data_IF_908502291451
#
_entry.id   IF_908502291451
#
_cell.length_a   1.000
_cell.length_b   1.000
_cell.length_c   1.000
_cell.angle_alpha   90.00
_cell.angle_beta   90.00
_cell.angle_gamma   90.00
#
_symmetry.space_group_name_H-M   'P 1'
#
loop_
_entity.id
_entity.type
_entity.pdbx_description
1 polymer ?
#
# COMPACT_ATOMS: atom_id res chain seq x y z
N UNK A 1 106.50 -1.66 15.09
CA UNK A 1 106.17 -2.72 15.90
C UNK A 1 104.60 -2.82 16.08
N UNK A 2 104.35 -4.22 15.47
CA UNK A 2 103.28 -4.77 15.96
C UNK A 2 102.10 -4.96 15.90
N UNK A 3 101.78 -5.69 14.94
CA UNK A 3 100.39 -6.99 15.14
C UNK A 3 98.93 -6.21 14.56
N UNK A 4 98.68 -6.16 13.54
CA UNK A 4 97.86 -7.58 12.83
C UNK A 4 96.87 -7.65 14.00
N UNK A 5 95.31 -7.59 13.81
CA UNK A 5 94.21 -8.56 13.75
C UNK A 5 93.08 -8.75 12.82
N UNK A 6 93.22 -9.67 11.90
CA UNK A 6 91.90 -10.14 11.19
C UNK A 6 90.35 -10.17 12.03
N UNK A 7 89.50 -9.26 11.36
CA UNK A 7 88.58 -9.77 12.24
C UNK A 7 87.54 -10.23 10.80
N UNK A 8 87.41 -11.22 10.22
CA UNK A 8 86.12 -11.85 9.51
C UNK A 8 84.74 -11.03 9.14
N UNK A 9 84.34 -10.47 8.06
CA UNK A 9 83.12 -9.95 7.64
C UNK A 9 82.45 -11.48 7.28
N UNK A 10 81.42 -12.14 8.31
CA UNK A 10 80.39 -13.03 7.66
C UNK A 10 79.49 -12.23 7.08
N UNK A 11 79.25 -12.37 5.74
CA UNK A 11 77.68 -12.05 5.14
C UNK A 11 76.54 -13.27 5.25
N UNK A 12 75.77 -12.63 5.47
CA UNK A 12 74.52 -12.76 6.31
C UNK A 12 73.49 -12.41 5.41
N UNK A 13 73.41 -13.26 3.61
CA UNK A 13 72.59 -12.65 3.10
C UNK A 13 70.83 -13.17 3.67
N UNK A 14 70.16 -11.82 3.86
CA UNK A 14 68.95 -12.17 4.39
C UNK A 14 67.85 -12.80 3.04
N UNK A 15 67.57 -13.55 2.72
CA UNK A 15 66.79 -14.16 1.92
C UNK A 15 65.06 -13.46 2.39
N UNK A 16 64.76 -12.32 2.13
CA UNK A 16 63.16 -11.80 2.23
C UNK A 16 62.28 -12.37 1.41
N UNK A 17 61.63 -13.61 1.78
CA UNK A 17 60.47 -13.93 0.76
C UNK A 17 58.74 -13.23 1.38
N UNK A 18 59.16 -12.52 0.50
CA UNK A 18 57.59 -11.63 -0.18
C UNK A 18 56.52 -12.78 -0.26
N UNK A 19 55.77 -12.98 1.21
CA UNK A 19 54.77 -13.80 0.85
C UNK A 19 53.56 -12.66 -0.24
N UNK A 20 53.39 -12.72 -1.33
CA UNK A 20 51.97 -12.14 -1.89
C UNK A 20 50.61 -12.88 -1.76
N UNK A 21 50.06 -12.34 -0.56
CA UNK A 21 48.96 -12.96 -0.44
C UNK A 21 47.95 -12.68 -1.33
N UNK A 22 47.81 -13.32 -2.43
CA UNK A 22 47.02 -13.38 -3.17
C UNK A 22 45.14 -13.12 -3.17
N UNK A 23 44.64 -12.02 -2.81
CA UNK A 23 43.50 -12.15 -2.30
C UNK A 23 43.07 -12.49 -3.42
N UNK A 24 42.13 -14.09 -3.44
CA UNK A 24 41.08 -14.41 -4.41
C UNK A 24 39.58 -13.57 -4.29
N UNK A 25 39.60 -12.78 -5.19
CA UNK A 25 38.80 -11.95 -4.79
C UNK A 25 37.74 -13.22 -5.61
N UNK A 26 36.68 -13.65 -5.41
CA UNK A 26 35.65 -14.35 -5.20
C UNK A 26 34.68 -13.74 -6.63
N UNK A 27 34.79 -13.86 -7.80
CA UNK A 27 33.69 -13.38 -8.44
C UNK A 27 32.38 -13.92 -8.31
N UNK A 28 31.79 -13.59 -7.20
CA UNK A 28 30.38 -13.96 -7.02
C UNK A 28 29.47 -14.32 -8.61
N UNK A 29 29.45 -15.78 -9.26
CA UNK A 29 28.76 -15.88 -10.28
C UNK A 29 27.80 -15.10 -10.72
N UNK A 30 27.15 -14.67 -11.60
CA UNK A 30 25.75 -13.86 -11.42
C UNK A 30 24.84 -14.67 -11.67
N UNK A 31 23.39 -14.75 -10.93
CA UNK A 31 22.66 -15.86 -10.62
C UNK A 31 21.63 -15.59 -11.45
N UNK A 32 21.02 -15.92 -12.40
CA UNK A 32 19.72 -15.69 -13.17
C UNK A 32 18.57 -15.88 -12.38
N UNK A 33 17.41 -15.38 -11.77
CA UNK A 33 16.25 -15.52 -11.01
C UNK A 33 15.49 -16.14 -11.79
N UNK A 34 14.54 -17.18 -11.25
CA UNK A 34 13.26 -18.15 -11.81
C UNK A 34 12.28 -16.97 -11.85
N UNK A 35 11.91 -16.26 -11.01
CA UNK A 35 10.99 -15.29 -10.63
C UNK A 35 11.53 -13.99 -10.26
N UNK A 36 11.23 -12.97 -10.95
CA UNK A 36 11.29 -11.43 -10.66
C UNK A 36 9.84 -9.99 -10.82
N UNK A 37 10.36 -9.67 -9.58
CA UNK A 37 8.82 -8.78 -9.29
C UNK A 37 9.32 -7.46 -9.11
N UNK A 38 8.45 -6.67 -10.21
CA UNK A 38 8.87 -5.21 -10.29
C UNK A 38 7.83 -4.30 -9.85
N UNK A 39 8.51 -3.06 -9.47
CA UNK A 39 7.77 -2.06 -9.04
C UNK A 39 7.44 -1.11 -10.43
N UNK A 40 7.95 -0.75 -11.19
CA UNK A 40 8.52 0.07 -12.56
C UNK A 40 8.15 -0.47 -13.50
N UNK A 41 7.80 0.39 -14.77
CA UNK A 41 7.32 -0.13 -16.05
C UNK A 41 8.97 -0.75 -16.92
N UNK A 42 9.68 -0.75 -16.34
CA UNK A 42 10.95 -1.00 -17.03
C UNK A 42 11.77 -2.08 -16.02
N UNK A 43 11.85 -3.49 -16.65
CA UNK A 43 13.02 -4.75 -15.72
C UNK A 43 14.15 -4.83 -16.20
N UNK A 44 15.51 -4.49 -15.46
CA UNK A 44 16.67 -4.17 -15.40
C UNK A 44 17.61 -5.25 -15.62
N UNK A 45 18.79 -5.21 -16.16
CA UNK A 45 19.25 -6.05 -15.45
C UNK A 45 19.59 -7.25 -14.02
N UNK A 46 19.26 -5.63 -12.76
CA UNK A 46 19.79 -6.14 -11.86
C UNK A 46 18.51 -7.15 -10.79
N UNK A 47 17.55 -6.64 -12.11
CA UNK A 47 16.08 -7.55 -11.41
C UNK A 47 16.04 -8.92 -11.73
N UNK A 48 16.73 -9.30 -12.68
CA UNK A 48 17.13 -10.81 -13.77
C UNK A 48 18.06 -11.36 -12.82
N UNK A 49 19.27 -10.65 -12.71
CA UNK A 49 20.68 -11.22 -12.15
C UNK A 49 21.09 -10.68 -10.98
N UNK A 50 21.28 -11.56 -9.81
CA UNK A 50 22.25 -11.31 -8.69
C UNK A 50 23.05 -10.76 -9.03
N UNK A 51 24.32 -10.03 -7.89
CA UNK A 51 25.58 -9.66 -8.19
C UNK A 51 25.81 -8.74 -9.77
N UNK A 52 24.87 -8.13 -10.29
CA UNK A 52 24.67 -7.15 -11.59
C UNK A 52 25.68 -6.19 -11.56
N UNK A 53 26.13 -5.92 -10.37
CA UNK A 53 27.32 -4.69 -10.38
C UNK A 53 26.91 -3.70 -10.92
N UNK A 54 28.11 -2.93 -11.81
CA UNK A 54 27.50 -1.58 -12.04
C UNK A 54 26.27 -1.92 -13.53
N UNK A 55 26.07 -2.66 -13.80
CA UNK A 55 25.27 -3.15 -15.32
C UNK A 55 23.64 -3.24 -14.16
N UNK A 56 23.24 -3.19 -13.08
CA UNK A 56 22.67 -3.49 -12.43
C UNK A 56 20.90 -2.54 -12.83
N UNK A 57 21.71 -1.41 -13.49
CA UNK A 57 20.41 -0.22 -13.15
C UNK A 57 20.12 -0.56 -14.66
N UNK A 58 21.00 -1.12 -15.84
CA UNK A 58 20.96 -1.31 -17.21
C UNK A 58 19.13 -1.55 -17.80
N UNK A 59 18.33 -0.84 -18.14
CA UNK A 59 17.31 -1.63 -18.87
C UNK A 59 17.56 -2.51 -20.04
N UNK A 60 16.50 -3.82 -19.53
CA UNK A 60 16.33 -4.71 -20.72
C UNK A 60 15.05 -5.44 -21.49
N UNK A 61 13.73 -4.99 -20.57
CA UNK A 61 12.83 -4.67 -21.37
C UNK A 61 11.46 -4.16 -20.53
N UNK A 62 10.22 -4.14 -21.34
CA UNK A 62 9.79 -3.50 -20.78
C UNK A 62 8.77 -4.33 -19.78
N UNK A 63 8.38 -3.92 -18.42
CA UNK A 63 7.59 -5.19 -17.22
C UNK A 63 6.14 -5.24 -18.24
N UNK A 64 5.27 -6.46 -17.82
CA UNK A 64 3.67 -6.70 -17.52
C UNK A 64 3.43 -5.51 -17.49
N UNK A 65 2.09 -5.11 -17.82
CA UNK A 65 0.96 -4.43 -17.34
C UNK A 65 0.45 -4.79 -15.75
N UNK A 66 0.30 -3.33 -15.30
CA UNK A 66 0.20 -3.75 -13.72
C UNK A 66 -0.65 -4.50 -13.43
N UNK A 67 -0.02 -5.39 -12.22
CA UNK A 67 -0.88 -6.43 -10.98
C UNK A 67 -0.97 -7.45 -12.41
N UNK A 68 -0.22 -7.51 -13.70
CA UNK A 68 0.14 -8.97 -14.63
C UNK A 68 1.34 -9.75 -14.32
N UNK A 69 1.27 -10.91 -14.84
CA UNK A 69 2.69 -11.35 -14.91
C UNK A 69 2.67 -12.17 -16.53
N UNK A 70 3.91 -11.88 -17.10
CA UNK A 70 4.50 -12.07 -18.33
C UNK A 70 5.61 -13.44 -17.89
N UNK A 71 5.88 -14.38 -18.98
CA UNK A 71 7.09 -14.97 -18.95
C UNK A 71 8.03 -14.90 -20.18
N UNK A 72 9.40 -14.76 -19.89
CA UNK A 72 10.10 -14.41 -20.66
C UNK A 72 11.54 -15.51 -20.95
N UNK A 73 11.63 -16.06 -22.34
CA UNK A 73 12.79 -17.15 -22.26
C UNK A 73 14.22 -17.08 -21.92
N UNK A 74 14.48 -17.74 -20.99
CA UNK A 74 15.74 -17.26 -20.22
C UNK A 74 16.86 -16.38 -21.13
N UNK A 75 16.99 -17.69 -22.18
CA UNK A 75 17.92 -17.18 -23.64
C UNK A 75 17.90 -15.70 -24.08
N UNK A 76 16.84 -15.34 -24.34
CA UNK A 76 16.81 -13.78 -24.94
C UNK A 76 17.12 -13.14 -23.80
N UNK A 77 16.97 -13.19 -22.12
CA UNK A 77 17.24 -12.38 -21.36
C UNK A 77 18.79 -12.21 -21.19
N UNK A 78 19.47 -13.34 -21.55
CA UNK A 78 20.60 -13.50 -21.44
C UNK A 78 21.10 -12.74 -22.47
N UNK A 79 21.31 -12.92 -24.23
CA UNK A 79 21.36 -12.42 -25.09
C UNK A 79 21.20 -10.98 -24.68
N UNK A 80 20.13 -10.66 -24.20
CA UNK A 80 20.17 -8.90 -24.17
C UNK A 80 20.90 -8.19 -23.40
N UNK A 81 21.26 -9.13 -21.52
CA UNK A 81 22.06 -8.87 -20.97
C UNK A 81 23.40 -8.48 -21.50
N UNK A 82 23.92 -9.62 -22.60
CA UNK A 82 25.22 -9.44 -22.96
C UNK A 82 25.48 -8.85 -24.17
N UNK A 83 24.44 -8.45 -24.72
CA UNK A 83 24.34 -7.41 -25.76
C UNK A 83 24.51 -5.77 -24.82
N UNK A 84 23.92 -5.99 -23.88
CA UNK A 84 23.78 -4.67 -22.97
C UNK A 84 25.35 -4.41 -22.37
N UNK A 85 26.54 -5.52 -22.25
CA UNK A 85 27.80 -5.24 -21.78
C UNK A 85 27.91 -6.13 -20.77
N UNK A 86 27.02 -6.83 -20.14
CA UNK A 86 26.81 -8.03 -19.32
C UNK A 86 27.44 -9.42 -19.41
N UNK A 87 28.58 -9.63 -19.95
CA UNK A 87 29.41 -10.67 -20.35
C UNK A 87 29.08 -12.37 -19.64
N UNK A 88 28.92 -11.82 -18.17
CA UNK A 88 28.69 -13.22 -17.34
C UNK A 88 27.70 -13.53 -17.18
N UNK A 89 26.55 -13.04 -17.77
CA UNK A 89 24.89 -13.68 -18.20
C UNK A 89 25.22 -14.68 -18.28
N UNK A 90 24.15 -15.84 -17.53
CA UNK A 90 23.54 -17.25 -17.82
C UNK A 90 22.72 -17.45 -17.73
N UNK A 91 21.77 -18.90 -18.66
CA UNK A 91 20.99 -19.28 -17.91
C UNK A 91 20.36 -19.86 -17.06
N UNK A 92 21.33 -20.31 -15.94
CA UNK A 92 21.71 -21.00 -15.19
C UNK A 92 20.68 -22.26 -15.33
N UNK A 93 20.53 -22.90 -16.24
CA UNK A 93 19.54 -23.99 -16.81
C UNK A 93 18.18 -23.92 -16.95
N UNK A 94 17.60 -22.20 -16.52
CA UNK A 94 16.50 -22.41 -16.81
C UNK A 94 16.25 -21.96 -17.80
N UNK A 95 14.91 -22.30 -18.21
CA UNK A 95 13.90 -22.12 -19.72
C UNK A 95 12.95 -20.73 -19.77
N UNK A 96 12.91 -20.38 -18.58
CA UNK A 96 12.12 -19.06 -18.59
C UNK A 96 12.25 -18.77 -17.72
N UNK A 97 11.78 -16.93 -17.23
CA UNK A 97 11.80 -16.20 -16.05
C UNK A 97 10.59 -15.54 -16.30
N UNK A 98 9.40 -15.99 -14.76
CA UNK A 98 8.49 -14.99 -14.91
C UNK A 98 8.99 -13.79 -14.17
N UNK A 99 8.08 -12.86 -14.73
CA UNK A 99 8.20 -11.41 -14.66
C UNK A 99 6.59 -10.96 -14.02
N UNK A 100 6.44 -10.47 -12.52
CA UNK A 100 5.54 -9.96 -12.30
C UNK A 100 5.83 -8.15 -12.01
N UNK A 101 4.54 -7.65 -12.78
CA UNK A 101 4.86 -6.49 -12.13
C UNK A 101 3.50 -5.78 -10.40
N UNK A 102 4.09 -5.70 -9.95
CA UNK A 102 3.19 -5.24 -8.62
C UNK A 102 2.27 -4.03 -9.05
N UNK A 103 1.22 -4.11 -8.23
CA UNK A 103 0.23 -3.07 -7.97
C UNK A 103 -0.29 -2.83 -6.92
N UNK A 104 -0.92 -2.09 -6.92
CA UNK A 104 -1.76 -1.21 -5.48
C UNK A 104 -3.28 -1.23 -6.02
N UNK A 105 -4.33 -1.99 -5.82
CA UNK A 105 -5.99 -2.11 -6.20
C UNK A 105 -6.70 -1.11 -5.52
N UNK A 106 -6.90 -0.04 -5.98
CA UNK A 106 -7.96 0.79 -5.61
C UNK A 106 -8.85 0.86 -5.77
N UNK A 107 -9.75 0.65 -4.63
CA UNK A 107 -11.56 0.03 -4.69
C UNK A 107 -12.07 1.23 -4.04
N UNK A 108 -13.19 1.29 -3.76
CA UNK A 108 -14.00 2.31 -3.51
C UNK A 108 -14.13 2.89 -2.00
N UNK A 109 -13.59 1.62 -1.11
CA UNK A 109 -12.87 1.94 0.14
C UNK A 109 -11.59 2.30 0.46
N UNK A 110 -10.94 2.66 -0.45
CA UNK A 110 -9.75 2.95 -0.74
C UNK A 110 -9.96 4.84 -0.82
N UNK A 111 -10.99 4.98 -1.24
CA UNK A 111 -11.10 6.29 -2.27
C UNK A 111 -12.08 6.87 -0.90
N UNK A 112 -12.78 6.29 -0.40
CA UNK A 112 -13.57 6.95 0.76
C UNK A 112 -13.17 7.36 1.79
N UNK A 113 -11.97 6.38 1.88
CA UNK A 113 -10.99 6.83 3.04
C UNK A 113 -10.31 7.85 3.00
N UNK A 114 -9.53 7.94 1.63
CA UNK A 114 -8.72 9.72 1.23
C UNK A 114 -9.73 10.30 1.39
N UNK A 115 -11.24 10.32 0.82
CA UNK A 115 -11.84 11.95 0.78
C UNK A 115 -12.57 12.04 2.12
N UNK A 116 -12.60 11.04 3.26
CA UNK A 116 -12.98 11.34 4.72
C UNK A 116 -11.70 12.46 5.09
N UNK A 117 -10.34 11.58 4.87
CA UNK A 117 -9.48 12.54 5.43
C UNK A 117 -9.33 14.05 5.07
N UNK A 118 -9.80 14.36 3.55
CA UNK A 118 -9.65 15.30 3.23
C UNK A 118 -10.82 16.56 3.52
N UNK A 119 -11.93 15.37 4.07
CA UNK A 119 -12.77 16.38 4.50
C UNK A 119 -12.97 16.48 6.00
N UNK A 120 -12.36 15.97 7.12
CA UNK A 120 -11.39 16.20 8.07
C UNK A 120 -10.74 17.10 8.09
N UNK A 121 -9.61 17.04 7.12
CA UNK A 121 -8.46 18.53 6.70
C UNK A 121 -8.97 19.88 6.60
N UNK A 122 -10.00 19.82 6.09
CA UNK A 122 -11.01 21.06 5.55
C UNK A 122 -12.21 21.55 6.64
N UNK A 123 -12.39 20.62 7.16
CA UNK A 123 -13.42 21.36 8.65
C UNK A 123 -13.03 20.17 9.51
N UNK A 124 -11.90 21.07 10.22
CA UNK A 124 -11.45 20.73 11.43
C UNK A 124 -13.12 20.46 12.84
N UNK A 125 -13.90 20.88 12.75
CA UNK A 125 -14.65 21.14 13.57
C UNK A 125 -15.66 19.53 13.76
N UNK A 126 -15.46 18.67 12.33
CA UNK A 126 -16.19 17.34 12.29
C UNK A 126 -15.87 16.30 12.86
N UNK A 127 -16.50 15.91 13.91
CA UNK A 127 -16.46 14.68 14.60
C UNK A 127 -15.84 13.24 13.46
N UNK A 128 -14.46 12.38 13.17
CA UNK A 128 -14.40 11.70 12.91
C UNK A 128 -14.88 10.50 13.07
N UNK A 129 -15.80 9.88 14.02
CA UNK A 129 -16.07 8.90 14.58
C UNK A 129 -17.89 9.14 14.11
N UNK A 130 -18.12 10.39 14.10
CA UNK A 130 -19.45 10.35 13.81
C UNK A 130 -19.97 10.79 12.07
N UNK A 131 -18.66 10.86 11.33
CA UNK A 131 -18.94 11.16 9.75
C UNK A 131 -19.29 10.09 9.42
N UNK A 132 -20.25 9.65 8.82
CA UNK A 132 -20.54 8.72 7.73
C UNK A 132 -20.69 8.68 6.19
N UNK A 133 -19.64 8.49 5.11
CA UNK A 133 -19.20 8.77 3.97
C UNK A 133 -20.06 7.73 3.27
N UNK A 134 -20.31 8.04 2.13
CA UNK A 134 -21.09 6.62 1.24
C UNK A 134 -20.47 7.22 0.29
N UNK A 135 -19.51 7.04 -0.88
CA UNK A 135 -19.63 7.27 -2.02
C UNK A 135 -19.61 6.27 -3.29
N UNK A 136 -20.74 6.66 -4.45
CA UNK A 136 -20.82 6.02 -5.93
C UNK A 136 -20.03 6.51 -7.06
N UNK A 137 -19.91 5.51 -7.80
CA UNK A 137 -19.42 6.32 -8.95
C UNK A 137 -18.57 5.31 -9.63
N UNK A 138 -17.78 4.17 -8.72
CA UNK A 138 -16.47 3.60 -9.52
C UNK A 138 -17.14 2.45 -9.42
N UNK A 139 -17.09 1.66 -10.78
CA UNK A 139 -17.58 0.58 -11.26
C UNK A 139 -17.09 -0.74 -11.31
N UNK A 140 -15.14 -0.61 -10.96
CA UNK A 140 -14.56 -1.38 -10.53
C UNK A 140 -12.93 -0.96 -9.87
N UNK A 141 -12.79 -1.90 -9.16
CA UNK A 141 -11.22 -1.28 -8.84
C UNK A 141 -10.21 -1.06 -10.13
N UNK A 142 -9.34 0.27 -9.90
CA UNK A 142 -8.57 0.12 -10.54
C UNK A 142 -7.28 -0.22 -9.96
N UNK A 143 -6.29 -0.93 -10.81
CA UNK A 143 -4.69 -0.51 -10.78
C UNK A 143 -3.81 0.57 -11.05
N UNK A 144 -2.86 0.89 -9.56
CA UNK A 144 -2.36 1.64 -9.15
C UNK A 144 -0.57 1.36 -9.41
N UNK A 145 -0.05 2.80 -9.71
CA UNK A 145 1.62 2.22 -9.74
C UNK A 145 1.74 1.94 -8.24
N UNK A 146 2.16 0.98 -8.02
CA UNK A 146 2.87 0.38 -6.80
C UNK A 146 4.07 0.94 -5.98
N UNK A 147 4.89 1.53 -7.57
CA UNK A 147 6.00 2.65 -7.01
C UNK A 147 5.53 3.74 -7.03
N UNK A 148 4.69 4.27 -6.83
CA UNK A 148 4.49 5.89 -6.43
C UNK A 148 4.15 6.14 -5.09
N UNK A 149 4.47 7.21 -4.25
CA UNK A 149 4.68 7.45 -3.20
C UNK A 149 2.98 7.82 -2.72
N UNK A 150 2.35 8.13 -4.05
CA UNK A 150 0.50 8.92 -3.72
C UNK A 150 -0.10 8.31 -5.27
N UNK A 151 -0.25 7.19 -4.44
CA UNK A 151 -1.12 6.57 -5.66
C UNK A 151 -2.79 6.73 -6.04
N UNK A 152 -3.19 6.90 -5.07
CA UNK A 152 -4.65 7.88 -5.21
C UNK A 152 -4.22 9.26 -3.96
N UNK A 153 -5.13 10.35 -4.77
CA UNK A 153 -4.66 11.74 -4.42
C UNK A 153 -6.31 12.35 -4.69
N UNK A 154 -7.16 12.73 -3.89
CA UNK A 154 -8.28 13.90 -3.67
C UNK A 154 -7.63 15.16 -4.51
N UNK A 155 -8.49 15.40 -5.60
CA UNK A 155 -7.93 16.78 -6.28
C UNK A 155 -8.86 17.88 -6.04
N UNK A 156 -10.50 17.41 -5.90
CA UNK A 156 -11.83 18.58 -5.92
C UNK A 156 -12.26 17.34 -4.80
N UNK A 157 -13.07 18.63 -3.95
CA UNK A 157 -14.22 18.04 -3.26
C UNK A 157 -15.36 19.25 -2.83
N UNK A 158 -16.04 19.26 -2.94
CA UNK A 158 -17.26 19.25 -2.90
C UNK A 158 -18.51 18.97 -2.07
N UNK A 159 -18.98 19.71 -0.84
CA UNK A 159 -19.40 19.35 0.46
C UNK A 159 -20.39 20.27 0.49
N UNK A 160 -21.73 19.65 0.72
CA UNK A 160 -22.75 20.59 1.60
C UNK A 160 -22.99 19.89 2.49
N UNK A 161 -22.84 20.65 3.94
CA UNK A 161 -22.93 19.95 4.82
C UNK A 161 -24.41 20.49 5.43
N UNK A 162 -25.57 20.98 5.12
CA UNK A 162 -26.78 20.74 5.01
C UNK A 162 -27.36 19.44 4.55
N UNK A 163 -27.41 19.03 3.28
CA UNK A 163 -27.65 17.93 2.41
C UNK A 163 -27.51 16.64 2.79
N UNK A 164 -25.79 16.99 3.41
CA UNK A 164 -24.43 15.55 3.02
C UNK A 164 -24.26 15.41 1.66
N UNK A 165 -24.82 15.91 0.68
CA UNK A 165 -24.38 15.45 -0.73
C UNK A 165 -23.02 15.96 -0.87
N UNK A 166 -21.97 15.03 -1.49
CA UNK A 166 -20.52 14.92 -2.05
C UNK A 166 -20.26 14.99 -2.98
N UNK A 167 -19.45 15.80 -3.95
CA UNK A 167 -19.15 15.47 -4.97
C UNK A 167 -17.51 15.45 -5.13
N UNK A 168 -16.86 14.59 -5.42
CA UNK A 168 -14.95 14.70 -5.73
C UNK A 168 -14.76 14.28 -6.57
N UNK A 169 -13.53 14.69 -6.93
CA UNK A 169 -12.54 14.10 -7.86
C UNK A 169 -11.31 13.12 -7.25
N UNK A 170 -10.73 12.53 -7.84
CA UNK A 170 -9.90 12.09 -7.30
C UNK A 170 -8.92 11.50 -8.56
N UNK A 171 -7.81 12.14 -8.56
CA UNK A 171 -6.70 11.22 -9.24
C UNK A 171 -5.83 9.88 -9.05
N UNK A 172 -6.06 8.83 -9.53
CA UNK A 172 -4.92 7.53 -9.66
C UNK A 172 -4.19 7.34 -10.58
N UNK A 173 -2.99 7.43 -9.77
CA UNK A 173 -1.75 7.15 -10.84
C UNK A 173 -1.61 5.54 -11.52
N UNK A 174 -2.32 5.10 -12.68
CA UNK A 174 -1.55 4.04 -13.03
C UNK A 174 -0.16 4.31 -14.28
N UNK A 175 0.18 3.52 -15.08
CA UNK A 175 1.47 3.12 -15.19
C UNK A 175 1.61 4.68 -15.78
N UNK A 176 1.76 5.00 -16.84
CA UNK A 176 2.43 6.03 -17.05
C UNK A 176 1.30 6.99 -17.41
N UNK A 177 0.00 6.97 -16.54
CA UNK A 177 -0.80 8.17 -16.81
C UNK A 177 -1.50 8.30 -15.54
N UNK A 178 -2.42 9.30 -15.57
CA UNK A 178 -3.35 9.95 -14.23
C UNK A 178 -4.51 9.35 -14.72
N UNK A 179 -5.32 8.46 -13.85
CA UNK A 179 -6.43 8.43 -13.96
C UNK A 179 -7.69 9.28 -13.62
N UNK A 180 -8.30 10.12 -13.84
CA UNK A 180 -9.12 11.13 -13.28
C UNK A 180 -10.69 9.96 -12.91
N UNK A 181 -11.13 9.99 -11.70
CA UNK A 181 -12.31 9.70 -11.52
C UNK A 181 -13.41 10.53 -10.54
N UNK A 182 -14.64 10.92 -11.18
CA UNK A 182 -15.66 11.51 -10.29
C UNK A 182 -16.41 11.27 -9.64
N UNK A 183 -16.74 10.78 -8.62
CA UNK A 183 -17.40 10.43 -7.71
C UNK A 183 -18.50 11.14 -6.92
N UNK A 184 -19.74 10.80 -6.62
CA UNK A 184 -21.10 11.51 -5.93
C UNK A 184 -20.93 10.88 -4.80
N UNK A 185 -22.04 11.11 -3.97
CA UNK A 185 -22.19 10.09 -2.70
C UNK A 185 -22.60 11.49 -1.04
N UNK A 186 -23.08 10.78 -0.20
CA UNK A 186 -23.43 11.26 1.02
C UNK A 186 -22.12 11.18 1.85
N UNK A 187 -22.23 12.66 2.88
CA UNK A 187 -21.13 12.45 3.63
C UNK A 187 -21.98 13.34 4.91
N UNK A 188 -22.25 12.83 5.87
CA UNK A 188 -23.57 13.67 6.87
C UNK A 188 -22.50 13.09 8.47
N UNK A 189 -22.35 13.90 8.90
CA UNK A 189 -22.13 13.56 10.50
C UNK A 189 -23.76 12.36 11.63
N UNK A 190 -23.25 11.70 11.77
CA UNK A 190 -24.53 10.77 12.59
C UNK A 190 -24.45 10.90 14.18
N UNK A 191 -25.60 10.23 14.67
CA UNK A 191 -25.76 10.08 16.22
C UNK A 191 -25.93 8.83 16.36
N UNK A 192 -25.57 8.37 17.41
CA UNK A 192 -26.23 6.87 17.86
C UNK A 192 -27.35 7.18 18.55
N UNK A 193 -28.42 6.21 18.33
CA UNK A 193 -29.78 6.28 18.96
C UNK A 193 -29.76 5.04 19.55
N UNK A 194 -31.01 4.78 20.41
CA UNK A 194 -31.84 3.33 20.83
C UNK A 194 -32.74 3.22 20.01
N UNK A 195 -32.91 2.26 19.21
CA UNK A 195 -34.17 1.76 18.99
C UNK A 195 -34.25 0.20 19.04
N UNK A 196 -36.09 -0.21 19.13
CA UNK A 196 -36.47 -1.20 19.30
C UNK A 196 -36.48 -1.96 18.92
N UNK A 197 -35.45 -3.36 19.93
CA UNK A 197 -34.75 -4.80 18.56
C UNK A 197 -36.21 -5.74 18.66
N UNK A 198 -37.10 -5.42 19.51
CA UNK A 198 -39.34 -5.95 19.17
C UNK A 198 -39.48 -5.10 19.24
N UNK A 199 -40.84 -5.68 18.99
CA UNK A 199 -41.70 -4.69 19.37
C UNK A 199 -42.10 -4.24 21.23
N UNK A 200 -42.55 -3.45 21.63
CA UNK A 200 -42.82 -2.85 22.70
C UNK A 200 -44.27 -2.42 23.48
N UNK A 201 -45.08 -3.04 24.03
CA UNK A 201 -46.62 -3.06 24.04
C UNK A 201 -46.12 -2.15 25.02
N UNK A 202 -47.44 -1.28 25.13
CA UNK A 202 -47.23 0.19 25.79
C UNK A 202 -47.17 -0.49 27.80
N UNK A 203 -46.72 -0.08 28.45
CA UNK A 203 -46.14 -0.52 29.55
C UNK A 203 -45.25 -1.94 29.64
N UNK A 204 -44.16 -2.09 28.81
CA UNK A 204 -43.61 -2.95 28.83
C UNK A 204 -42.31 -2.41 29.31
N UNK A 205 -42.02 -3.05 30.14
CA UNK A 205 -40.52 -2.18 30.73
C UNK A 205 -39.58 -2.79 30.27
N UNK A 206 -38.75 -2.01 29.39
CA UNK A 206 -37.73 -1.66 28.53
C UNK A 206 -36.16 -2.47 29.44
N UNK A 207 -35.82 -3.87 28.72
CA UNK A 207 -34.34 -4.59 29.32
C UNK A 207 -33.55 -4.13 28.08
N UNK A 208 -32.61 -4.24 28.50
CA UNK A 208 -31.40 -4.47 27.56
C UNK A 208 -31.25 -4.93 26.08
N UNK A 209 -31.97 -6.36 26.69
CA UNK A 209 -32.02 -7.32 24.83
C UNK A 209 -33.53 -6.58 24.21
N UNK A 210 -33.82 -4.99 24.54
CA UNK A 210 -34.64 -4.87 24.20
C UNK A 210 -34.11 -3.54 22.98
N UNK A 211 -33.09 -3.42 22.78
CA UNK A 211 -32.46 -1.96 22.74
C UNK A 211 -31.53 -2.70 21.96
N UNK A 212 -31.27 -1.96 20.68
CA UNK A 212 -30.68 -1.73 19.40
C UNK A 212 -30.21 -0.91 19.47
N UNK A 213 -28.84 -0.36 18.85
CA UNK A 213 -28.14 0.88 18.54
C UNK A 213 -28.21 1.07 16.90
N UNK A 214 -28.61 2.27 16.41
CA UNK A 214 -28.96 2.88 15.15
C UNK A 214 -27.96 4.01 15.33
N UNK A 215 -27.64 4.36 13.92
CA UNK A 215 -26.87 5.75 13.80
C UNK A 215 -27.60 5.91 12.67
N UNK A 216 -28.57 7.60 13.14
CA UNK A 216 -28.89 8.31 12.06
C UNK A 216 -28.43 9.78 11.45
N UNK A 217 -28.67 9.88 10.67
CA UNK A 217 -28.18 11.84 10.29
C UNK A 217 -28.44 12.79 11.62
N UNK A 218 -27.32 13.52 12.32
CA UNK A 218 -27.46 14.14 13.54
C UNK A 218 -28.79 15.17 13.33
N UNK A 219 -28.65 15.85 12.13
CA UNK A 219 -30.34 17.05 11.66
C UNK A 219 -31.23 16.23 11.76
N UNK A 220 -31.48 15.00 11.47
CA UNK A 220 -32.35 14.36 12.42
C UNK A 220 -32.96 14.22 13.74
N UNK A 221 -31.98 13.54 14.20
CA UNK A 221 -32.00 13.32 15.49
C UNK A 221 -32.46 14.69 16.40
N UNK A 222 -34.04 13.97 17.34
CA UNK A 222 -34.15 14.65 18.15
C UNK A 222 -33.38 14.90 19.62
N UNK A 223 -33.20 15.58 20.24
CA UNK A 223 -32.86 16.06 21.37
C UNK A 223 -33.21 14.76 22.47
N UNK A 224 -34.26 14.49 22.31
CA UNK A 224 -34.92 12.92 22.96
C UNK A 224 -34.42 11.65 22.73
N UNK A 225 -33.89 11.71 21.65
CA UNK A 225 -34.07 10.24 21.01
C UNK A 225 -31.82 9.99 21.15
N UNK A 226 -30.98 11.28 21.74
CA UNK A 226 -29.74 11.09 21.93
C UNK A 226 -29.84 10.89 23.17
N UNK A 227 -29.63 9.79 23.91
CA UNK A 227 -30.13 9.29 25.06
C UNK A 227 -28.91 8.50 25.30
N UNK A 228 -28.62 8.56 26.20
CA UNK A 228 -27.78 7.57 27.01
C UNK A 228 -28.51 5.63 27.32
N UNK A 229 -27.94 4.74 27.04
CA UNK A 229 -28.00 3.75 27.49
C UNK A 229 -29.13 3.47 28.79
N UNK A 230 -28.39 3.64 29.83
CA UNK A 230 -28.95 3.66 31.42
C UNK A 230 -29.78 4.20 31.32
N UNK A 231 -30.26 5.30 30.95
CA UNK A 231 -31.91 6.31 31.03
C UNK A 231 -33.08 5.81 30.35
N UNK A 232 -32.95 4.95 29.74
CA UNK A 232 -33.92 3.76 29.29
C UNK A 232 -33.97 2.62 30.17
N UNK A 233 -33.13 1.85 29.93
CA UNK A 233 -33.43 0.90 30.79
C UNK A 233 -34.13 0.88 31.89
N UNK A 234 -35.15 -0.14 32.48
CA UNK A 234 -35.93 -0.11 33.33
C UNK A 234 -37.07 1.06 32.93
N UNK A 235 -37.11 1.53 32.32
CA UNK A 235 -37.94 2.75 32.06
C UNK A 235 -39.66 2.12 31.08
N UNK A 236 -40.61 2.29 31.64
CA UNK A 236 -41.68 1.71 30.58
C UNK A 236 -42.27 2.70 29.58
N UNK A 237 -42.64 1.41 28.58
CA UNK A 237 -43.17 2.43 27.25
C UNK A 237 -44.11 3.17 27.71
N UNK A 238 -44.05 4.44 27.10
CA UNK A 238 -45.57 5.21 27.34
C UNK A 238 -46.42 5.24 26.25
N UNK A 239 -46.07 4.00 25.01
CA UNK A 239 -47.05 3.80 24.15
C UNK A 239 -46.36 2.79 23.72
N UNK A 240 -47.36 1.75 22.38
CA UNK A 240 -46.51 0.73 21.58
C UNK A 240 -45.71 0.92 21.04
N UNK A 241 -44.24 0.72 20.89
CA UNK A 241 -43.32 1.30 19.79
C UNK A 241 -42.93 -0.33 18.91
N UNK A 242 -43.08 -0.18 17.80
CA UNK A 242 -42.66 -1.34 16.76
C UNK A 242 -40.85 -1.09 16.38
N UNK A 243 -40.96 -2.23 16.11
CA UNK A 243 -39.50 -3.20 16.15
C UNK A 243 -38.90 -2.04 15.59
N UNK A 244 -37.27 -1.49 15.46
CA UNK A 244 -36.83 -0.65 14.14
C UNK A 244 -36.70 0.86 15.00
N UNK A 245 -37.90 1.34 15.93
CA UNK A 245 -38.29 2.58 16.00
C UNK A 245 -37.64 3.35 17.09
N UNK A 246 -37.69 4.53 17.09
CA UNK A 246 -36.77 5.49 18.32
C UNK A 246 -37.38 5.10 19.52
N UNK A 247 -36.67 4.86 20.47
CA UNK A 247 -37.31 4.69 21.87
C UNK A 247 -36.92 5.91 22.80
#
# INVERSE_FOLDING_TARGET
MTRSLLTRFVRLAGLAATLAAAVSVSASAATLRSEVRVVGPVVTIGDFFSDAGTHAATPLFRAPDLGTRGNVPASLVVERARAAGFGDATTDGLRSVSVERLAVTIGITDIEEAVRAALLERNPDLDAKALSLSLNGLRQPVMADAGSSSPLSVVDLDWNPVSGQIRTSVRIRTDETLRLVTLHGIAQETVEIFTAARPLERGAVVSEGDLQVSRIPRHRATARQITERGDIVGLAARRAVQAGRPL
#
